data_IF_007784247809
#
_entry.id   IF_007784247809
#
_cell.length_a   1.000
_cell.length_b   1.000
_cell.length_c   1.000
_cell.angle_alpha   90.00
_cell.angle_beta   90.00
_cell.angle_gamma   90.00
#
_symmetry.space_group_name_H-M   'P 1'
#
loop_
_entity.id
_entity.type
_entity.pdbx_description
1 polymer ?
#
# COMPACT_ATOMS: atom_id res chain seq x y z
N UNK A 1 -2.47 8.51 13.24
CA UNK A 1 -3.36 6.45 13.58
C UNK A 1 -4.26 7.33 13.76
N UNK A 2 -5.28 6.36 12.92
CA UNK A 2 -6.87 6.31 13.38
C UNK A 2 -6.48 5.43 14.67
N UNK A 3 -7.84 5.58 15.58
CA UNK A 3 -8.00 4.55 16.56
C UNK A 3 -9.51 4.02 16.45
N UNK A 4 -10.12 2.81 16.68
CA UNK A 4 -11.03 2.40 16.26
C UNK A 4 -11.72 1.56 18.06
N UNK A 5 -12.69 2.55 18.66
CA UNK A 5 -13.05 2.68 19.57
C UNK A 5 -13.81 0.97 20.10
N UNK A 6 -14.42 -0.08 20.48
CA UNK A 6 -15.12 -0.87 20.52
C UNK A 6 -14.34 -2.59 19.79
N UNK A 7 -14.77 -3.27 20.43
CA UNK A 7 -13.96 -4.45 19.74
C UNK A 7 -15.41 -5.34 18.92
N UNK A 8 -14.60 -6.38 18.16
CA UNK A 8 -16.72 -7.31 17.60
C UNK A 8 -17.06 -7.59 19.02
N UNK A 9 -16.78 -8.11 20.01
CA UNK A 9 -17.40 -8.35 21.02
C UNK A 9 -18.08 -7.46 22.29
N UNK A 10 -17.64 -6.26 22.08
CA UNK A 10 -17.36 -5.26 22.71
C UNK A 10 -17.80 -3.67 21.86
N UNK A 11 -19.42 -3.53 21.82
CA UNK A 11 -19.56 -2.53 21.41
C UNK A 11 -19.90 -0.81 22.02
N UNK A 12 -19.40 0.24 21.40
CA UNK A 12 -19.55 1.28 22.13
C UNK A 12 -20.78 1.69 22.85
N UNK A 13 -21.22 2.25 23.72
CA UNK A 13 -22.62 2.47 24.59
C UNK A 13 -23.22 3.87 23.58
N UNK A 14 -24.84 3.72 23.47
CA UNK A 14 -25.04 4.93 23.31
C UNK A 14 -24.59 6.58 23.59
N UNK A 15 -24.31 6.45 24.97
CA UNK A 15 -23.70 7.73 25.57
C UNK A 15 -22.41 8.03 24.88
N UNK A 16 -21.71 7.28 24.69
CA UNK A 16 -20.41 7.26 23.89
C UNK A 16 -20.71 7.95 22.13
N UNK A 17 -21.56 7.58 21.85
CA UNK A 17 -21.91 7.38 20.37
C UNK A 17 -22.67 8.72 20.27
N UNK A 18 -23.51 9.54 21.06
CA UNK A 18 -23.90 10.31 20.34
C UNK A 18 -22.83 11.75 20.60
N UNK A 19 -21.80 11.67 21.72
CA UNK A 19 -21.09 12.91 20.88
C UNK A 19 -20.12 12.72 19.77
N UNK A 20 -20.12 11.65 19.72
CA UNK A 20 -19.25 11.13 18.29
C UNK A 20 -19.77 11.10 17.08
N UNK A 21 -21.43 11.58 17.13
CA UNK A 21 -22.74 12.13 15.88
C UNK A 21 -21.84 13.13 15.53
N UNK A 22 -21.73 14.30 16.53
CA UNK A 22 -21.33 15.84 16.24
C UNK A 22 -19.94 16.00 16.40
N UNK A 23 -19.16 15.22 16.12
CA UNK A 23 -17.71 15.17 16.04
C UNK A 23 -16.88 15.45 15.06
N UNK A 24 -16.71 15.73 14.18
CA UNK A 24 -15.96 16.18 12.90
C UNK A 24 -14.50 15.15 12.50
N UNK A 25 -13.92 14.74 14.12
CA UNK A 25 -13.15 13.92 14.41
C UNK A 25 -13.24 12.76 14.38
N UNK A 26 -14.30 12.35 14.33
CA UNK A 26 -14.91 10.79 14.77
C UNK A 26 -15.96 10.65 13.23
N UNK A 27 -15.56 9.18 13.58
CA UNK A 27 -16.79 8.57 12.21
C UNK A 27 -17.51 7.26 12.85
N UNK A 28 -18.62 6.75 13.26
CA UNK A 28 -19.46 6.18 13.45
C UNK A 28 -19.41 5.27 12.02
N UNK A 29 -19.26 3.80 12.09
CA UNK A 29 -19.40 2.94 10.84
C UNK A 29 -19.79 1.50 11.68
N UNK A 30 -20.18 0.79 10.68
CA UNK A 30 -20.90 -0.44 10.96
C UNK A 30 -19.69 -1.23 11.21
N UNK A 31 -20.31 -1.76 12.56
CA UNK A 31 -18.88 -3.13 12.76
C UNK A 31 -18.61 -3.92 11.92
N UNK A 32 -19.19 -4.44 11.34
CA UNK A 32 -18.69 -5.55 10.13
C UNK A 32 -18.27 -5.03 8.99
N UNK A 33 -17.85 -4.00 8.81
CA UNK A 33 -16.99 -3.15 8.70
C UNK A 33 -15.74 -3.12 8.82
N UNK A 34 -15.67 -3.34 9.95
CA UNK A 34 -14.18 -3.63 10.87
C UNK A 34 -13.93 -4.70 11.15
N UNK A 35 -15.05 -5.47 11.98
CA UNK A 35 -14.81 -6.60 12.23
C UNK A 35 -15.69 -7.22 11.18
N UNK A 36 -15.05 -8.09 10.10
CA UNK A 36 -15.80 -9.07 8.97
C UNK A 36 -16.34 -10.38 10.19
N UNK A 37 -17.01 -11.04 10.41
CA UNK A 37 -18.14 -12.19 10.69
C UNK A 37 -17.04 -13.21 10.85
N UNK A 38 -16.26 -13.75 9.64
CA UNK A 38 -15.90 -14.43 9.20
C UNK A 38 -14.46 -15.03 9.28
N UNK A 39 -13.71 -13.54 10.38
CA UNK A 39 -12.74 -13.11 11.17
C UNK A 39 -12.57 -12.91 12.24
N UNK A 40 -11.27 -13.88 12.86
CA UNK A 40 -11.02 -13.44 14.00
C UNK A 40 -10.06 -12.10 14.51
N UNK A 41 -10.31 -11.32 15.89
CA UNK A 41 -9.52 -10.67 16.05
C UNK A 41 -7.59 -10.23 15.53
N UNK A 42 -7.27 -11.71 16.00
CA UNK A 42 -6.30 -12.34 15.90
C UNK A 42 -5.76 -12.01 14.51
N UNK A 43 -6.46 -12.66 13.44
CA UNK A 43 -6.69 -13.10 12.08
C UNK A 43 -6.11 -11.52 11.56
N UNK A 44 -7.34 -10.67 12.25
CA UNK A 44 -6.91 -9.27 11.04
C UNK A 44 -5.72 -8.48 11.92
N UNK A 45 -5.04 -8.77 12.94
CA UNK A 45 -4.30 -8.15 13.71
C UNK A 45 -2.51 -8.50 12.86
N UNK A 46 -3.09 -9.94 12.02
CA UNK A 46 -1.89 -10.22 12.00
C UNK A 46 -1.57 -10.12 10.43
N UNK A 47 -2.64 -10.03 9.42
CA UNK A 47 -3.19 -8.98 8.47
C UNK A 47 -2.31 -7.56 8.36
N UNK A 48 -2.75 -7.05 9.37
CA UNK A 48 -2.40 -5.59 9.54
C UNK A 48 -0.92 -5.15 9.74
N UNK A 49 -0.38 -5.98 10.48
CA UNK A 49 1.09 -6.44 10.52
C UNK A 49 1.62 -6.84 9.14
N UNK A 50 1.12 -7.95 8.47
CA UNK A 50 1.46 -8.20 7.05
C UNK A 50 1.91 -7.09 5.83
N UNK A 51 0.39 -6.22 6.19
CA UNK A 51 0.18 -5.14 5.32
C UNK A 51 1.41 -3.68 5.68
N UNK A 52 1.74 -3.99 7.23
CA UNK A 52 2.70 -2.68 7.25
C UNK A 52 4.29 -3.46 7.29
N UNK A 53 4.54 -4.31 7.12
CA UNK A 53 6.20 -5.09 6.69
C UNK A 53 5.85 -4.92 5.41
N UNK A 54 4.60 -5.02 4.51
CA UNK A 54 4.49 -4.95 2.68
C UNK A 54 5.00 -3.50 2.86
N UNK A 55 4.32 -2.44 3.06
CA UNK A 55 4.10 -1.56 3.10
C UNK A 55 5.56 -0.58 3.21
N UNK A 56 6.49 -1.49 4.43
CA UNK A 56 7.83 -0.94 4.58
C UNK A 56 8.79 -1.13 3.20
N UNK A 57 8.75 -2.49 2.88
CA UNK A 57 9.25 -2.66 1.59
C UNK A 57 8.77 -1.74 0.59
N UNK A 58 7.62 -1.69 0.39
CA UNK A 58 7.42 -0.75 -0.70
C UNK A 58 7.83 0.37 -0.68
N UNK A 59 7.58 1.42 0.26
CA UNK A 59 7.96 2.40 0.60
C UNK A 59 9.47 2.69 0.45
N UNK A 60 10.67 1.37 0.66
CA UNK A 60 12.08 1.47 0.79
C UNK A 60 12.25 1.60 -0.59
N UNK A 61 11.70 0.65 -1.67
CA UNK A 61 12.01 0.29 -2.28
C UNK A 61 11.50 1.65 -3.60
N UNK A 62 10.90 2.10 -3.34
CA UNK A 62 10.14 3.64 -3.76
C UNK A 62 10.93 4.58 -3.60
N UNK A 63 11.54 4.78 -2.41
CA UNK A 63 12.25 5.58 -1.63
C UNK A 63 14.00 6.02 -2.75
N UNK A 64 13.92 4.73 -2.29
CA UNK A 64 15.77 4.44 -2.90
C UNK A 64 15.58 4.11 -4.56
N UNK A 65 14.83 3.93 -5.10
CA UNK A 65 14.69 3.82 -6.30
C UNK A 65 14.74 5.70 -7.04
N UNK A 66 13.80 6.58 -6.86
CA UNK A 66 13.74 7.79 -6.23
C UNK A 66 15.03 8.41 -6.16
N UNK A 67 16.20 8.16 -5.46
CA UNK A 67 16.98 8.43 -5.18
C UNK A 67 18.02 7.64 -6.09
N UNK A 68 17.74 7.45 -6.98
CA UNK A 68 18.53 6.34 -8.35
C UNK A 68 19.64 5.75 -7.90
N UNK A 69 19.10 4.80 -6.68
CA UNK A 69 19.71 3.34 -6.61
C UNK A 69 18.94 2.15 -7.14
N UNK A 70 19.86 1.19 -7.66
CA UNK A 70 19.04 0.26 -8.07
C UNK A 70 18.43 -0.80 -6.81
N UNK A 71 16.96 -0.73 -7.41
CA UNK A 71 15.84 -1.51 -6.39
C UNK A 71 15.69 -3.06 -7.55
N UNK A 72 15.96 -4.03 -6.98
CA UNK A 72 16.14 -5.53 -8.19
C UNK A 72 14.78 -6.31 -7.28
N UNK A 73 13.40 -6.34 -7.33
CA UNK A 73 12.49 -6.88 -7.37
C UNK A 73 12.67 -8.81 -7.59
N UNK A 74 12.11 -9.14 -6.22
CA UNK A 74 11.98 -10.82 -6.43
C UNK A 74 11.25 -10.99 -6.22
N UNK A 75 10.20 -12.67 -6.65
CA UNK A 75 9.15 -13.27 -6.15
C UNK A 75 9.65 -14.36 -4.72
N UNK A 76 9.00 -13.92 -3.53
CA UNK A 76 9.76 -15.30 -2.48
C UNK A 76 8.21 -15.43 -2.29
N UNK A 77 8.00 -17.09 -2.03
CA UNK A 77 6.82 -17.92 -1.54
C UNK A 77 6.66 -17.64 -0.02
N UNK A 78 5.50 -16.88 0.16
CA UNK A 78 4.80 -16.71 1.38
C UNK A 78 4.29 -18.19 2.29
N UNK A 79 3.60 -19.29 1.57
CA UNK A 79 2.76 -19.98 2.13
C UNK A 79 2.20 -21.29 0.84
N UNK A 80 2.36 -21.81 0.65
CA UNK A 80 1.71 -22.99 -0.42
C UNK A 80 0.46 -23.82 0.22
N UNK A 81 -0.87 -24.08 0.38
CA UNK A 81 -1.66 -24.19 0.17
C UNK A 81 -1.73 -25.70 -0.12
N UNK A 82 -2.61 -26.66 1.63
CA UNK A 82 -2.15 -27.91 1.90
C UNK A 82 -2.68 -28.73 0.53
N UNK A 83 -3.73 -28.32 -0.13
CA UNK A 83 -4.47 -28.91 -1.36
C UNK A 83 -3.97 -28.22 -2.65
N UNK A 84 -2.87 -27.53 -2.82
CA UNK A 84 -3.14 -26.60 -3.67
C UNK A 84 -1.40 -27.66 -4.53
N UNK A 85 -1.64 -27.01 -5.86
CA UNK A 85 -0.79 -27.82 -7.00
C UNK A 85 0.76 -27.94 -6.43
N UNK A 86 0.83 -26.52 -5.97
CA UNK A 86 2.78 -26.87 -5.29
C UNK A 86 2.76 -26.92 -4.14
N UNK A 87 2.30 -28.05 -3.42
CA UNK A 87 2.07 -28.47 -2.17
C UNK A 87 3.22 -29.65 -2.43
N UNK A 88 4.47 -30.26 -1.45
CA UNK A 88 5.47 -30.80 -1.67
C UNK A 88 6.09 -30.47 -2.75
N UNK A 89 6.02 -29.41 -3.91
CA UNK A 89 7.30 -29.06 -4.65
C UNK A 89 7.62 -27.90 -4.35
N UNK A 90 6.91 -26.75 -4.10
CA UNK A 90 7.50 -25.68 -3.43
C UNK A 90 7.44 -25.36 -1.84
N UNK A 91 8.21 -24.20 -1.05
CA UNK A 91 7.98 -24.81 0.05
C UNK A 91 8.39 -22.62 0.24
N UNK A 92 7.89 -22.43 1.70
CA UNK A 92 7.96 -21.04 2.30
C UNK A 92 9.73 -20.94 1.69
N UNK A 93 10.09 -19.54 1.46
CA UNK A 93 10.94 -19.04 1.44
C UNK A 93 12.06 -19.01 0.02
N UNK A 94 11.28 -20.35 -1.01
CA UNK A 94 11.64 -20.37 -1.96
C UNK A 94 11.76 -18.98 -3.04
N UNK A 95 12.40 -18.37 -3.80
CA UNK A 95 12.36 -17.29 -4.46
C UNK A 95 12.11 -17.91 -5.96
N UNK A 96 10.82 -17.36 -6.88
CA UNK A 96 10.83 -17.60 -8.16
C UNK A 96 11.68 -16.82 -8.78
N UNK A 97 12.59 -17.50 -9.79
CA UNK A 97 13.17 -16.67 -10.51
C UNK A 97 12.66 -16.31 -12.38
N UNK A 98 11.91 -17.37 -12.41
CA UNK A 98 11.33 -17.56 -13.41
C UNK A 98 10.28 -18.70 -13.74
N UNK A 99 9.51 -18.43 -14.91
CA UNK A 99 8.57 -19.71 -15.14
C UNK A 99 8.12 -19.91 -17.24
N UNK A 100 8.89 -21.10 -17.18
CA UNK A 100 9.15 -21.43 -18.70
C UNK A 100 10.01 -20.76 -19.27
N UNK A 101 11.32 -20.14 -18.61
CA UNK A 101 12.32 -20.12 -18.69
C UNK A 101 12.42 -18.34 -19.23
N UNK A 102 10.94 -17.65 -18.61
CA UNK A 102 10.89 -16.11 -18.87
C UNK A 102 10.98 -15.95 -17.58
N UNK A 103 11.52 -14.68 -17.35
CA UNK A 103 12.01 -14.24 -15.95
C UNK A 103 11.01 -13.61 -15.37
N UNK A 104 10.83 -13.68 -13.68
CA UNK A 104 9.31 -13.35 -13.35
C UNK A 104 9.53 -12.31 -12.03
N UNK A 105 9.05 -11.37 -11.62
CA UNK A 105 9.19 -10.19 -10.81
C UNK A 105 8.07 -9.96 -9.87
N UNK A 106 7.24 -10.15 -10.54
CA UNK A 106 5.81 -10.04 -9.65
C UNK A 106 5.27 -10.69 -10.23
N UNK A 107 3.75 -10.63 -9.32
CA UNK A 107 2.96 -11.81 -9.45
C UNK A 107 1.94 -11.85 -10.53
N UNK A 108 1.77 -10.84 -11.00
CA UNK A 108 0.94 -10.57 -12.15
C UNK A 108 1.14 -11.48 -13.81
N UNK A 109 2.84 -11.18 -13.74
CA UNK A 109 3.11 -11.90 -14.82
C UNK A 109 3.22 -13.69 -14.51
N UNK A 110 4.01 -13.93 -13.62
CA UNK A 110 3.52 -15.46 -13.11
C UNK A 110 1.90 -15.43 -13.23
N UNK A 111 1.27 -14.77 -12.94
CA UNK A 111 0.01 -15.49 -13.16
C UNK A 111 -0.74 -15.43 -14.53
N UNK A 112 -0.10 -14.66 -15.32
CA UNK A 112 -0.20 -14.30 -17.14
C UNK A 112 0.53 -15.92 -17.43
N UNK A 113 1.89 -15.97 -17.38
CA UNK A 113 2.25 -17.21 -17.64
C UNK A 113 1.87 -18.96 -17.46
N UNK A 114 1.07 -19.08 -16.19
CA UNK A 114 0.68 -20.01 -15.64
C UNK A 114 -0.93 -19.98 -16.69
N UNK A 115 -1.73 -19.23 -16.58
CA UNK A 115 -3.14 -18.71 -17.02
C UNK A 115 -3.00 -19.75 -18.32
N UNK A 116 -1.91 -19.04 -19.66
CA UNK A 116 -1.35 -19.10 -20.78
C UNK A 116 -1.25 -20.65 -21.33
N UNK A 117 -0.76 -21.48 -20.03
CA UNK A 117 -0.37 -22.99 -20.01
C UNK A 117 -1.68 -24.25 -20.29
N UNK A 118 -3.14 -23.10 -19.88
CA UNK A 118 -4.24 -23.48 -19.78
C UNK A 118 -4.53 -25.30 -18.82
N UNK A 119 -4.17 -25.24 -18.13
CA UNK A 119 -3.70 -26.29 -17.38
C UNK A 119 -2.21 -27.30 -17.83
N UNK A 120 -1.64 -27.20 -18.64
CA UNK A 120 -0.07 -27.68 -18.76
C UNK A 120 0.62 -27.26 -17.66
N UNK A 121 1.78 -28.39 -17.93
CA UNK A 121 2.46 -28.28 -16.62
C UNK A 121 3.38 -26.98 -17.09
N UNK A 122 3.76 -25.73 -16.09
CA UNK A 122 4.22 -25.26 -15.54
C UNK A 122 5.94 -25.33 -15.25
N UNK A 123 6.99 -24.87 -15.92
CA UNK A 123 8.52 -25.35 -14.96
C UNK A 123 9.27 -23.96 -14.42
N UNK A 124 9.12 -24.22 -13.34
CA UNK A 124 9.59 -23.15 -12.56
C UNK A 124 10.84 -23.39 -12.03
N UNK A 125 11.67 -21.72 -12.19
CA UNK A 125 13.35 -22.01 -11.86
C UNK A 125 13.36 -21.40 -10.12
N UNK A 126 13.75 -22.01 -9.27
CA UNK A 126 13.59 -21.42 -8.24
C UNK A 126 14.97 -21.48 -7.40
N UNK A 127 15.03 -20.67 -6.49
CA UNK A 127 16.10 -20.41 -5.39
C UNK A 127 16.03 -21.25 -4.04
N UNK A 128 16.36 -22.42 -3.49
CA UNK A 128 16.47 -22.73 -2.11
C UNK A 128 17.19 -22.59 -1.35
N UNK A 129 17.26 -22.29 -0.96
CA UNK A 129 18.73 -22.30 0.45
C UNK A 129 20.17 -21.96 -0.06
N UNK A 130 19.70 -20.82 -1.45
CA UNK A 130 20.92 -20.60 -2.06
C UNK A 130 21.18 -21.31 -3.54
N UNK A 131 20.46 -22.38 -3.52
CA UNK A 131 20.73 -23.14 -4.47
C UNK A 131 19.70 -23.34 -5.81
N UNK A 132 19.84 -22.78 -6.80
CA UNK A 132 18.86 -22.79 -8.37
C UNK A 132 18.41 -24.22 -8.46
N UNK A 133 17.20 -24.79 -8.87
CA UNK A 133 16.56 -25.81 -8.70
C UNK A 133 15.15 -25.48 -10.04
N UNK A 134 15.55 -26.59 -10.81
CA UNK A 134 13.84 -26.53 -11.33
C UNK A 134 12.96 -27.58 -10.85
N UNK A 135 11.74 -26.81 -11.15
CA UNK A 135 10.42 -27.86 -10.20
C UNK A 135 9.74 -27.95 -11.54
N UNK A 136 8.46 -28.52 -11.45
CA UNK A 136 7.55 -28.79 -12.57
C UNK A 136 6.06 -28.98 -11.69
N UNK A 137 5.29 -28.19 -11.94
CA UNK A 137 4.23 -28.25 -11.26
C UNK A 137 2.85 -28.13 -12.52
N UNK A 138 1.86 -28.78 -12.48
CA UNK A 138 0.50 -28.52 -13.12
C UNK A 138 -0.47 -27.92 -12.23
N UNK A 139 -0.83 -26.87 -13.02
CA UNK A 139 -1.90 -26.04 -12.18
C UNK A 139 -3.36 -26.81 -12.01
N UNK A 140 -3.86 -26.24 -11.20
CA UNK A 140 -5.74 -27.15 -10.82
C UNK A 140 -6.41 -25.88 -11.22
N UNK A 141 -7.59 -26.34 -11.92
CA UNK A 141 -8.30 -25.45 -11.93
C UNK A 141 -9.28 -25.26 -10.92
N UNK A 142 -9.47 -23.92 -10.58
CA UNK A 142 -10.61 -23.06 -9.49
C UNK A 142 -11.56 -22.40 -10.02
N UNK A 143 -12.32 -22.12 -9.28
CA UNK A 143 -13.71 -21.08 -9.56
C UNK A 143 -13.48 -19.95 -8.96
N UNK A 144 -13.15 -18.75 -9.33
CA UNK A 144 -12.82 -17.37 -8.42
C UNK A 144 -13.75 -16.68 -8.52
N UNK A 145 -14.73 -15.97 -8.16
CA UNK A 145 -15.79 -15.22 -8.43
C UNK A 145 -16.46 -15.72 -9.72
N UNK A 146 -16.39 -16.89 -9.73
CA UNK A 146 -17.53 -17.08 -10.89
C UNK A 146 -16.80 -17.43 -12.40
N UNK A 147 -15.27 -17.09 -12.19
CA UNK A 147 -14.39 -17.59 -13.36
C UNK A 147 -13.60 -18.55 -12.95
N UNK A 148 -13.29 -19.32 -14.16
CA UNK A 148 -12.37 -20.42 -13.81
C UNK A 148 -10.87 -20.02 -14.38
N UNK A 149 -10.26 -20.14 -13.39
CA UNK A 149 -8.74 -19.87 -13.30
C UNK A 149 -7.65 -20.91 -12.55
N UNK A 150 -6.67 -20.91 -13.64
CA UNK A 150 -5.88 -21.97 -13.36
C UNK A 150 -4.54 -21.35 -12.06
N UNK A 151 -4.87 -22.63 -10.98
CA UNK A 151 -3.20 -21.86 -9.94
C UNK A 151 -2.78 -22.91 -9.18
N UNK A 152 -2.06 -22.69 -8.79
CA UNK A 152 -0.79 -23.58 -8.34
C UNK A 152 -1.11 -23.59 -6.92
N UNK A 153 -1.94 -22.66 -6.06
CA UNK A 153 -2.33 -22.84 -4.82
C UNK A 153 -0.65 -22.36 -3.77
N UNK A 154 -0.21 -21.72 -4.47
CA UNK A 154 0.54 -20.16 -3.26
C UNK A 154 0.15 -19.11 -3.43
N UNK A 155 0.94 -18.64 -1.97
CA UNK A 155 0.60 -17.36 -1.54
C UNK A 155 2.07 -16.87 -1.76
N UNK A 156 2.43 -15.69 -2.88
CA UNK A 156 3.61 -14.85 -3.18
C UNK A 156 3.59 -13.75 -2.28
N UNK A 157 5.02 -13.30 -2.34
CA UNK A 157 5.04 -11.95 -2.08
C UNK A 157 6.34 -11.30 -2.46
N UNK A 158 6.23 -9.81 -3.55
CA UNK A 158 7.13 -9.41 -4.14
C UNK A 158 7.78 -9.06 -2.78
N UNK A 159 9.33 -8.92 -3.17
CA UNK A 159 10.27 -8.93 -2.04
C UNK A 159 11.29 -7.77 -2.91
N UNK A 160 12.18 -7.00 -2.21
CA UNK A 160 13.60 -6.48 -3.04
C UNK A 160 14.54 -6.64 -2.13
N UNK A 161 16.00 -6.70 -3.20
CA UNK A 161 17.21 -6.47 -3.15
C UNK A 161 17.25 -5.12 -2.97
N UNK A 162 17.53 -4.68 -1.61
CA UNK A 162 18.08 -3.20 -1.57
C UNK A 162 19.75 -2.93 -1.26
N UNK A 163 19.79 -2.02 -2.08
CA UNK A 163 21.84 -1.76 -1.78
C UNK A 163 22.16 -1.00 -0.41
N UNK A 164 21.16 -0.41 0.41
CA UNK A 164 21.17 -0.21 1.70
C UNK A 164 20.25 -1.11 2.73
N UNK A 165 21.11 -1.31 3.95
CA UNK A 165 19.68 -1.45 4.98
C UNK A 165 19.08 -0.50 5.53
N UNK A 166 17.69 -0.48 5.21
CA UNK A 166 16.57 0.60 6.16
C UNK A 166 16.38 0.12 6.98
N UNK A 167 16.48 0.82 8.35
CA UNK A 167 15.50 0.19 9.37
C UNK A 167 14.20 1.05 10.08
N UNK A 168 12.97 0.85 9.48
CA UNK A 168 11.91 1.54 10.07
C UNK A 168 11.69 1.17 11.42
N UNK A 169 11.83 1.91 12.30
CA UNK A 169 11.20 1.60 14.16
C UNK A 169 10.03 2.42 14.13
N UNK A 170 8.85 1.66 14.12
CA UNK A 170 7.08 2.13 14.82
C UNK A 170 6.90 1.16 15.87
N UNK A 171 6.57 1.92 16.58
CA UNK A 171 5.23 1.44 18.12
C UNK A 171 4.14 1.21 17.51
N UNK A 172 3.70 0.05 17.88
CA UNK A 172 1.81 0.25 18.03
C UNK A 172 1.03 1.01 16.69
N UNK A 173 1.62 0.56 15.60
CA UNK A 173 1.57 1.13 14.12
C UNK A 173 0.87 0.01 13.06
N UNK A 174 0.00 -0.47 12.58
CA UNK A 174 -0.65 -1.54 11.52
C UNK A 174 -1.13 -0.57 10.09
N UNK A 175 -0.91 -1.56 9.51
CA UNK A 175 -1.65 -0.74 7.91
C UNK A 175 -0.82 -0.16 7.34
N UNK A 176 -0.89 -0.54 6.02
CA UNK A 176 0.14 0.13 4.98
C UNK A 176 -0.03 1.21 4.58
N UNK A 177 -0.95 2.57 5.44
CA UNK A 177 -1.80 3.91 5.18
C UNK A 177 -0.99 4.67 5.74
N UNK A 178 0.72 4.48 5.69
CA UNK A 178 1.77 5.49 6.15
C UNK A 178 2.94 5.30 5.25
N UNK A 179 2.57 3.98 4.13
CA UNK A 179 3.84 4.53 2.97
C UNK A 179 4.05 5.14 2.46
N UNK A 180 3.72 6.16 2.15
CA UNK A 180 3.96 7.32 1.29
C UNK A 180 4.80 8.42 1.92
N UNK A 181 4.70 8.58 4.04
CA UNK A 181 5.45 8.68 4.41
C UNK A 181 6.05 8.48 5.56
N UNK A 182 6.71 6.81 5.05
CA UNK A 182 8.09 6.47 5.07
C UNK A 182 9.09 6.49 3.97
N UNK A 183 8.13 6.70 3.25
CA UNK A 183 9.60 6.76 1.73
C UNK A 183 9.71 8.80 1.92
N UNK A 184 9.06 9.48 2.18
CA UNK A 184 9.15 10.60 2.25
C UNK A 184 10.75 10.81 3.48
N UNK A 185 10.55 10.00 4.68
CA UNK A 185 11.30 10.11 5.79
C UNK A 185 13.04 9.24 5.76
N UNK A 186 12.98 8.08 4.29
CA UNK A 186 13.71 7.37 4.47
C UNK A 186 14.99 8.69 3.13
N UNK A 187 13.80 9.04 2.02
CA UNK A 187 14.59 10.39 1.31
C UNK A 187 15.12 10.92 2.41
N UNK A 188 14.41 11.85 2.81
CA UNK A 188 14.80 13.33 3.72
C UNK A 188 15.79 12.98 4.87
N UNK A 189 16.32 11.15 5.21
CA UNK A 189 17.36 10.93 6.15
C UNK A 189 18.60 10.78 5.46
N UNK A 190 18.31 10.53 4.14
CA UNK A 190 19.45 9.95 3.51
C UNK A 190 19.69 11.40 1.91
N UNK A 191 19.03 12.27 2.01
CA UNK A 191 19.34 13.96 1.53
C UNK A 191 20.33 14.91 2.30
N UNK A 192 21.07 15.50 1.87
CA UNK A 192 21.28 16.80 2.85
C UNK A 192 20.61 17.33 3.18
N UNK A 193 20.38 17.99 4.27
CA UNK A 193 19.49 19.32 5.08
C UNK A 193 17.78 18.58 4.84
N UNK A 194 17.29 18.87 5.83
CA UNK A 194 15.36 18.59 5.98
C UNK A 194 14.61 18.93 5.02
N UNK A 195 14.04 17.81 4.15
CA UNK A 195 13.13 18.47 3.47
C UNK A 195 12.08 19.56 3.59
N UNK A 196 11.29 19.44 4.81
CA UNK A 196 10.21 19.93 4.86
C UNK A 196 10.47 21.16 5.56
N UNK A 197 11.88 21.87 5.65
CA UNK A 197 12.30 23.01 5.85
C UNK A 197 12.24 23.44 7.36
N UNK A 198 12.02 22.33 8.15
CA UNK A 198 11.66 22.53 9.49
C UNK A 198 9.86 23.08 10.02
N UNK A 199 9.17 22.72 9.00
CA UNK A 199 7.84 22.90 9.07
C UNK A 199 7.26 22.17 9.44
N UNK A 200 6.17 21.86 10.34
CA UNK A 200 5.40 21.10 10.68
C UNK A 200 4.33 20.37 9.93
N UNK A 201 4.67 19.40 9.13
CA UNK A 201 3.84 18.63 7.87
C UNK A 201 3.13 17.24 8.18
N UNK A 202 2.22 17.13 7.89
CA UNK A 202 2.44 15.81 7.95
C UNK A 202 1.56 15.20 6.93
N UNK A 203 1.02 13.62 6.28
CA UNK A 203 0.75 13.18 5.75
C UNK A 203 0.32 11.79 6.06
N UNK A 204 -0.69 11.25 4.28
CA UNK A 204 -1.03 9.76 4.58
C UNK A 204 -1.10 9.18 3.16
N UNK A 205 -1.11 7.99 2.82
CA UNK A 205 -1.15 7.35 1.93
C UNK A 205 -0.13 5.79 1.93
N UNK A 206 -0.93 4.73 0.60
CA UNK A 206 0.03 3.41 0.83
C UNK A 206 0.58 4.46 -0.70
N UNK A 207 1.81 3.52 -0.51
CA UNK A 207 2.84 3.64 -1.61
C UNK A 207 3.26 2.10 -2.44
N UNK A 208 3.28 2.36 -3.88
CA UNK A 208 3.92 1.13 -4.44
C UNK A 208 5.69 1.26 -4.87
N UNK A 209 6.30 -0.04 -5.24
CA UNK A 209 7.38 0.12 -5.29
C UNK A 209 7.40 1.26 -6.69
N UNK A 210 6.92 1.69 -7.12
CA UNK A 210 7.39 2.27 -8.92
C UNK A 210 6.77 3.99 -8.20
N UNK A 211 6.46 4.06 -6.62
CA UNK A 211 6.33 5.52 -6.32
C UNK A 211 4.88 5.64 -6.57
N UNK A 212 3.51 4.68 -6.83
CA UNK A 212 2.76 5.36 -7.41
C UNK A 212 1.64 5.74 -5.71
N UNK A 213 0.78 6.61 -5.68
CA UNK A 213 0.39 7.11 -3.91
C UNK A 213 -1.24 6.71 -3.87
N UNK A 214 -1.81 5.94 -3.30
CA UNK A 214 -2.79 5.16 -3.16
C UNK A 214 -3.82 5.64 -1.86
N UNK A 215 -5.18 5.49 -2.28
CA UNK A 215 -5.93 5.88 -0.96
C UNK A 215 -5.96 5.43 -0.24
N UNK A 216 -6.25 5.64 1.01
CA UNK A 216 -6.54 5.22 2.57
C UNK A 216 -8.05 5.68 3.33
N UNK A 217 -8.20 4.58 4.58
CA UNK A 217 -9.40 4.75 5.26
C UNK A 217 -8.88 6.10 5.90
N UNK A 218 -10.20 6.73 6.53
CA UNK A 218 -10.22 7.49 7.24
C UNK A 218 -9.50 8.90 7.24
N UNK A 219 -9.35 9.25 6.24
CA UNK A 219 -8.59 10.41 6.10
C UNK A 219 -9.32 11.55 6.58
N UNK A 220 -10.72 12.06 6.74
CA UNK A 220 -10.58 13.15 7.42
C UNK A 220 -10.29 12.95 8.96
N UNK A 221 -10.09 11.76 9.78
CA UNK A 221 -9.88 11.74 10.95
C UNK A 221 -8.44 12.02 11.40
N UNK A 222 -7.73 11.50 10.18
CA UNK A 222 -6.51 11.79 10.20
C UNK A 222 -5.74 13.22 9.58
N UNK A 223 -6.85 14.09 9.07
CA UNK A 223 -6.35 15.75 8.94
C UNK A 223 -6.55 16.48 10.21
N UNK A 224 -7.91 15.84 11.36
CA UNK A 224 -8.05 16.62 12.55
C UNK A 224 -6.84 15.99 13.40
N UNK A 225 -6.51 14.53 13.29
CA UNK A 225 -5.54 14.20 14.24
C UNK A 225 -4.21 15.06 13.95
N UNK A 226 -3.78 15.23 12.99
CA UNK A 226 -2.73 16.06 12.44
C UNK A 226 -2.89 17.54 12.77
N UNK A 227 -3.72 18.13 12.60
CA UNK A 227 -4.25 19.52 12.98
C UNK A 227 -4.11 19.54 14.36
N UNK A 228 -4.49 18.85 15.21
CA UNK A 228 -4.43 18.84 16.76
C UNK A 228 -2.89 18.11 17.00
N UNK A 229 -2.30 18.00 16.44
CA UNK A 229 -0.71 18.25 16.74
C UNK A 229 -0.02 19.19 16.33
N UNK A 230 -0.35 19.90 16.06
CA UNK A 230 0.07 20.75 15.19
C UNK A 230 0.42 21.23 14.07
N UNK A 231 0.13 19.94 13.04
CA UNK A 231 0.53 20.68 11.61
C UNK A 231 -0.48 21.29 11.00
N UNK A 232 0.78 22.18 9.99
CA UNK A 232 0.37 23.11 9.37
C UNK A 232 0.15 22.75 7.98
N UNK A 233 0.73 21.74 7.31
CA UNK A 233 0.30 21.36 6.13
C UNK A 233 -0.05 19.74 6.23
N UNK A 234 -0.82 19.26 5.41
CA UNK A 234 -1.04 17.81 4.95
C UNK A 234 -0.68 17.41 3.74
N UNK A 235 -0.49 16.27 3.49
CA UNK A 235 -0.42 15.86 2.06
C UNK A 235 -1.81 14.36 2.05
N UNK A 236 -2.06 15.08 0.98
CA UNK A 236 -3.67 13.23 1.28
C UNK A 236 -3.34 13.24 -0.53
N UNK A 237 -3.49 11.70 -0.46
CA UNK A 237 -3.79 11.12 -1.84
C UNK A 237 -4.56 11.66 -2.57
N UNK A 238 -4.55 12.02 -3.86
CA UNK A 238 -5.47 12.27 -5.02
C UNK A 238 -6.87 11.72 -5.12
N UNK A 239 -6.82 10.16 -5.02
CA UNK A 239 -7.52 9.25 -4.71
C UNK A 239 -8.30 9.24 -3.56
N UNK A 240 -8.20 9.97 -2.71
CA UNK A 240 -9.23 10.44 -1.23
C UNK A 240 -9.93 11.81 -1.39
N UNK A 241 -9.89 12.81 -2.74
CA UNK A 241 -10.19 13.71 -2.70
C UNK A 241 -11.81 13.98 -2.62
N UNK A 242 -12.51 12.95 -2.75
CA UNK A 242 -13.83 13.16 -2.78
C UNK A 242 -14.25 13.27 -0.95
N UNK A 243 -13.55 12.51 -0.58
CA UNK A 243 -13.34 12.83 1.16
C UNK A 243 -13.54 13.83 1.84
N UNK A 244 -12.10 15.03 1.33
CA UNK A 244 -11.06 15.60 1.75
C UNK A 244 -11.98 17.07 1.66
N UNK A 245 -12.40 17.30 0.27
CA UNK A 245 -13.17 18.30 -0.20
C UNK A 245 -14.39 18.71 1.00
N UNK A 246 -14.41 19.58 1.54
CA UNK A 246 -15.71 19.90 2.61
C UNK A 246 -15.16 19.60 4.25
N UNK A 247 -13.92 19.02 3.81
CA UNK A 247 -13.80 18.35 5.74
C UNK A 247 -12.92 18.84 6.15
N UNK A 248 -11.89 19.84 5.33
CA UNK A 248 -10.61 20.00 5.75
C UNK A 248 -10.81 20.74 7.40
N UNK A 249 -9.97 20.68 8.11
CA UNK A 249 -10.09 21.66 9.68
C UNK A 249 -9.06 23.02 9.52
N UNK A 250 -9.67 23.83 10.18
CA UNK A 250 -9.51 25.22 10.15
C UNK A 250 -7.96 25.17 10.59
N UNK A 251 -7.18 25.93 9.41
CA UNK A 251 -5.72 26.44 9.83
C UNK A 251 -5.19 25.04 9.43
N UNK A 252 -5.58 24.02 8.51
CA UNK A 252 -4.63 22.74 7.60
C UNK A 252 -4.80 23.16 5.99
N UNK A 253 -3.68 23.30 5.78
CA UNK A 253 -3.26 23.33 4.53
C UNK A 253 -3.01 22.23 3.90
N UNK A 254 -3.88 21.43 2.83
CA UNK A 254 -3.90 20.15 2.30
C UNK A 254 -3.48 19.96 0.44
N UNK A 255 -3.00 19.94 0.00
CA UNK A 255 -2.32 19.16 -0.86
C UNK A 255 -2.21 18.12 -1.58
N UNK A 256 -2.97 17.51 -2.29
CA UNK A 256 -3.33 16.37 -2.97
C UNK A 256 -2.15 15.64 -4.12
N UNK A 257 -1.62 14.37 -3.95
CA UNK A 257 -0.65 13.91 -4.31
C UNK A 257 -0.43 12.83 -4.77
N UNK A 258 -0.38 12.41 -5.97
CA UNK A 258 -0.37 11.00 -6.58
C UNK A 258 0.41 10.27 -6.55
N UNK A 259 1.51 10.45 -6.72
CA UNK A 259 3.20 9.68 -6.85
C UNK A 259 3.70 10.72 -5.82
N UNK A 260 5.14 9.93 -5.50
CA UNK A 260 5.95 10.04 -4.73
C UNK A 260 6.87 11.21 -4.93
N UNK A 261 6.83 11.81 -6.38
CA UNK A 261 7.92 12.46 -6.95
C UNK A 261 6.41 14.11 -6.79
N UNK A 262 5.36 13.91 -6.80
CA UNK A 262 4.71 14.80 -5.93
C UNK A 262 4.68 15.57 -4.72
N UNK A 263 4.87 14.66 -4.21
CA UNK A 263 4.99 14.73 -2.10
C UNK A 263 6.40 15.19 -1.85
N UNK A 264 7.76 14.85 -3.01
CA UNK A 264 8.86 15.34 -2.78
C UNK A 264 8.88 17.38 -3.10
N UNK A 265 8.14 16.78 -4.40
CA UNK A 265 7.90 18.52 -5.04
C UNK A 265 7.24 19.38 -4.06
N UNK A 266 6.00 18.87 -3.35
CA UNK A 266 5.57 19.33 -2.46
C UNK A 266 5.88 20.03 -1.54
N UNK A 267 6.66 19.00 -0.37
CA UNK A 267 7.87 18.97 0.74
C UNK A 267 8.58 20.13 0.47
N UNK A 268 9.40 20.16 -1.15
CA UNK A 268 10.66 20.87 -1.38
C UNK A 268 9.72 22.38 -1.54
N UNK A 269 8.95 22.34 -2.04
CA UNK A 269 7.90 24.17 -1.85
C UNK A 269 7.65 24.36 -0.71
N UNK A 270 6.66 23.58 0.07
CA UNK A 270 6.33 24.26 2.02
C UNK A 270 7.88 24.44 2.61
N UNK A 271 9.09 23.74 2.20
CA UNK A 271 10.12 23.79 3.71
C UNK A 271 10.98 25.28 3.21
N UNK A 272 11.01 25.16 1.64
CA UNK A 272 11.98 26.48 1.12
C UNK A 272 10.96 28.11 1.53
N UNK A 273 9.60 27.66 1.52
CA UNK A 273 8.86 28.95 1.64
C UNK A 273 8.60 29.35 0.68
N UNK A 274 8.60 28.13 -0.57
CA UNK A 274 7.74 28.81 -1.83
C UNK A 274 6.19 29.29 -2.13
N UNK A 275 6.09 29.61 -3.03
CA UNK A 275 4.62 29.47 -3.35
C UNK A 275 3.64 28.08 -3.40
N UNK A 276 3.20 27.91 -2.39
CA UNK A 276 2.11 27.13 -2.13
C UNK A 276 0.77 27.18 -3.08
N UNK A 277 0.50 28.39 -3.72
CA UNK A 277 -0.84 28.36 -4.37
C UNK A 277 -0.53 27.38 -5.57
N UNK A 278 0.36 27.10 -6.23
CA UNK A 278 1.11 25.97 -7.29
C UNK A 278 0.66 25.06 -6.97
N UNK A 279 0.60 24.34 -5.84
CA UNK A 279 0.46 23.06 -5.57
C UNK A 279 -1.10 22.05 -5.63
N UNK A 280 -1.29 21.06 -6.03
CA UNK A 280 -2.27 20.55 -6.52
C UNK A 280 -3.00 20.74 -4.63
N UNK A 281 -4.44 20.69 -5.25
CA UNK A 281 -5.57 20.99 -4.21
C UNK A 281 -6.21 19.79 -4.79
N UNK A 282 -7.15 19.12 -3.34
CA UNK A 282 -8.37 18.28 -4.15
C UNK A 282 -9.19 18.93 -4.66
N UNK A 283 -9.55 20.10 -4.57
CA UNK A 283 -10.72 21.01 -4.86
C UNK A 283 -10.11 21.04 -7.11
N UNK A 284 -8.75 21.85 -7.06
CA UNK A 284 -8.07 21.35 -8.08
C UNK A 284 -8.04 20.16 -9.19
N UNK A 285 -7.61 19.07 -8.14
CA UNK A 285 -8.00 17.33 -8.93
C UNK A 285 -9.07 17.44 -9.42
N UNK A 286 -10.39 17.74 -8.47
CA UNK A 286 -11.56 17.27 -8.87
C UNK A 286 -12.03 18.05 -9.78
N UNK A 287 -11.59 19.26 -10.23
CA UNK A 287 -12.52 20.08 -10.89
C UNK A 287 -11.92 20.14 -12.62
N UNK A 288 -10.58 18.91 -12.54
CA UNK A 288 -10.20 18.65 -13.51
C UNK A 288 -10.90 17.53 -14.33
N UNK A 289 -11.19 17.64 -15.61
CA UNK A 289 -11.94 16.83 -16.23
C UNK A 289 -11.22 15.44 -16.82
N UNK A 290 -11.35 14.40 -15.39
CA UNK A 290 -10.85 12.80 -16.05
C UNK A 290 -10.47 12.66 -17.99
N UNK A 291 -9.74 12.26 -17.86
CA UNK A 291 -9.55 12.07 -19.61
C UNK A 291 -10.21 11.12 -19.64
N UNK A 292 -11.36 10.97 -20.50
CA UNK A 292 -12.05 10.28 -21.26
C UNK A 292 -11.34 9.26 -22.24
N UNK A 293 -11.16 8.25 -21.38
CA UNK A 293 -10.95 6.88 -22.43
C UNK A 293 -11.78 6.91 -23.18
N UNK A 294 -11.81 7.24 -24.56
CA UNK A 294 -12.98 6.92 -25.62
C UNK A 294 -12.46 5.20 -25.71
N UNK A 295 -13.71 4.63 -25.94
CA UNK A 295 -13.49 3.10 -26.00
C UNK A 295 -12.86 3.02 -27.60
N UNK A 296 -12.24 1.85 -28.04
CA UNK A 296 -11.55 2.10 -29.06
C UNK A 296 -12.53 1.22 -29.60
N UNK A 297 -13.12 1.44 -30.89
CA UNK A 297 -13.96 0.93 -31.57
C UNK A 297 -13.36 -0.46 -32.22
N UNK A 298 -13.85 -1.91 -31.41
CA UNK A 298 -13.18 -3.13 -31.86
C UNK A 298 -14.04 -3.22 -33.63
N UNK A 299 -12.84 -3.55 -34.22
CA UNK A 299 -13.02 -4.34 -36.09
C UNK A 299 -14.01 -5.21 -36.26
#
# INVERSE_FOLDING_TARGET
>A
TVQVVGTADARPSWLELIPAFFDPSRSIVPADAIYPPDQTSQQLSDQSSAQMVDSQQEATAAALTHLGYTVTPYLSVYSVESDGAANGVLQKDDVVESADGTAVTDVASLRAIIAAKDGAPVSLTIQRGGTTQQVSITPKQQIINGQSTWLIGVSLLTQFHFPIDVKLQLFNVGGPSAGMMFALGIIDTLTPGNLNGGKNVAGTGTIDAAGEVGAIGGIRQKMYGARSSGAEYFLAPADNCDEVVGHIPQGLSVYAVSTLDDAVKDLTVIGSGGDTSTLATCSTVMASPTPSVSPTPTP
#
